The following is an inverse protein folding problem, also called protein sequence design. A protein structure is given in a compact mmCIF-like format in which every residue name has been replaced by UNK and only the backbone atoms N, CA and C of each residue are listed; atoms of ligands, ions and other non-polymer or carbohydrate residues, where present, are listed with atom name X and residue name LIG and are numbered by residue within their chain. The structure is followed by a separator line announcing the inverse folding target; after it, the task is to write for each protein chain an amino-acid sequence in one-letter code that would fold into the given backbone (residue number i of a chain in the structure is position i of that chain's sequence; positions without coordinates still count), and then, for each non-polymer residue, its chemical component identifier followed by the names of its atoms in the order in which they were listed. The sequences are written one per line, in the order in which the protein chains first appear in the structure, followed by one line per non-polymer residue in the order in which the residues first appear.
data_IF_740381785935
#
_entry.id   IF_740381785935
#
_cell.length_a   1.000
_cell.length_b   1.000
_cell.length_c   1.000
_cell.angle_alpha   90.00
_cell.angle_beta   90.00
_cell.angle_gamma   90.00
#
_symmetry.space_group_name_H-M   'P 1'
#
loop_
_entity.id
_entity.type
_entity.pdbx_description
1 polymer ?
#
# COMPACT_ATOMS: atom_id res chain seq x y z
N UNK A 1 -41.10 10.91 49.84
CA UNK A 1 -40.26 10.15 49.31
C UNK A 1 -40.10 10.39 47.84
N UNK A 2 -38.98 10.63 47.69
CA UNK A 2 -38.57 10.98 46.16
C UNK A 2 -36.84 10.42 45.67
N UNK A 3 -37.65 9.24 44.70
CA UNK A 3 -36.68 8.39 43.89
C UNK A 3 -35.34 9.35 44.07
N UNK A 4 -34.35 8.21 44.02
CA UNK A 4 -32.79 9.17 43.54
C UNK A 4 -33.05 8.64 42.14
N UNK A 5 -32.73 9.34 41.09
CA UNK A 5 -32.25 9.64 39.92
C UNK A 5 -30.48 8.60 39.57
N UNK A 6 -31.42 7.29 38.54
CA UNK A 6 -30.70 7.08 38.10
C UNK A 6 -29.66 7.57 37.62
N UNK A 7 -28.16 7.54 38.13
CA UNK A 7 -27.36 7.83 37.04
C UNK A 7 -27.03 6.29 36.29
N UNK A 8 -26.74 6.20 35.02
CA UNK A 8 -26.03 5.55 34.09
C UNK A 8 -26.22 6.17 32.27
N UNK A 9 -24.77 5.34 31.80
CA UNK A 9 -23.91 4.30 32.09
C UNK A 9 -22.28 5.45 32.23
N UNK A 10 -21.55 4.50 32.89
CA UNK A 10 -20.10 4.56 32.60
C UNK A 10 -19.61 5.64 31.49
N UNK A 11 -19.23 6.82 31.32
CA UNK A 11 -19.34 7.88 30.31
C UNK A 11 -17.15 7.28 30.13
N UNK A 12 -17.11 5.97 29.47
CA UNK A 12 -15.58 5.76 29.02
C UNK A 12 -15.08 7.44 28.52
N UNK A 13 -14.36 8.02 29.04
CA UNK A 13 -14.11 9.33 28.71
C UNK A 13 -12.56 8.85 27.53
N UNK A 14 -13.80 8.83 26.44
CA UNK A 14 -12.14 8.80 24.80
C UNK A 14 -11.21 9.96 25.14
N UNK A 15 -10.19 9.52 25.33
CA UNK A 15 -9.06 10.41 25.56
C UNK A 15 -8.56 11.09 24.52
N UNK A 16 -8.35 12.85 24.55
CA UNK A 16 -7.95 13.57 23.30
C UNK A 16 -6.31 13.19 23.02
N UNK A 17 -6.69 12.95 21.47
CA UNK A 17 -4.85 13.23 21.08
C UNK A 17 -4.98 14.48 19.38
N UNK A 18 -3.67 14.50 19.19
CA UNK A 18 -3.63 15.25 18.56
C UNK A 18 -2.55 14.89 17.24
N UNK A 19 -2.84 14.91 16.18
CA UNK A 19 -1.72 14.40 15.04
C UNK A 19 -1.39 15.10 14.20
N UNK A 20 -0.02 15.42 14.02
CA UNK A 20 0.80 16.09 13.09
C UNK A 20 1.74 15.47 11.75
N UNK A 21 1.28 15.87 10.73
CA UNK A 21 1.90 14.97 9.44
C UNK A 21 3.10 15.79 9.12
N UNK A 22 4.13 15.48 8.74
CA UNK A 22 5.33 16.37 8.01
C UNK A 22 5.21 15.90 6.78
N UNK A 23 4.28 15.93 6.01
CA UNK A 23 3.78 15.81 4.36
C UNK A 23 4.92 16.01 3.29
N UNK A 24 5.59 16.90 3.77
CA UNK A 24 6.62 17.35 2.64
C UNK A 24 8.27 16.11 2.93
N UNK A 25 8.43 15.55 4.23
CA UNK A 25 9.52 14.64 4.36
C UNK A 25 8.85 13.28 4.07
N UNK A 26 7.38 13.01 3.95
CA UNK A 26 6.78 11.60 4.10
C UNK A 26 6.50 11.85 2.20
N UNK A 27 6.58 13.05 1.55
CA UNK A 27 6.68 12.83 -0.10
C UNK A 27 7.89 12.97 -0.23
N UNK A 28 8.96 13.76 0.32
CA UNK A 28 10.50 13.53 -0.32
C UNK A 28 10.82 11.98 -0.32
N UNK A 29 10.78 11.10 1.65
CA UNK A 29 11.17 10.28 1.30
C UNK A 29 10.28 9.18 0.52
N UNK A 30 9.49 8.84 0.18
CA UNK A 30 8.77 7.73 -1.05
C UNK A 30 9.15 8.34 -1.98
N UNK A 31 9.03 9.84 -2.59
CA UNK A 31 9.40 10.24 -4.17
C UNK A 31 10.81 9.54 -4.61
N UNK A 32 11.90 9.28 -2.89
CA UNK A 32 13.32 9.01 -3.50
C UNK A 32 13.44 7.32 -3.22
N UNK A 33 12.18 6.72 -3.08
CA UNK A 33 12.55 5.69 -2.66
C UNK A 33 11.80 4.69 -3.56
N UNK A 34 10.54 5.07 -4.52
CA UNK A 34 9.88 4.64 -5.01
C UNK A 34 10.12 4.23 -5.97
N UNK A 35 9.52 3.24 -6.79
CA UNK A 35 9.69 3.03 -8.27
C UNK A 35 8.88 4.00 -9.14
N UNK A 36 9.27 4.53 -10.63
CA UNK A 36 8.79 5.40 -11.47
C UNK A 36 7.05 4.82 -11.60
N UNK A 37 6.26 3.73 -11.13
CA UNK A 37 5.07 3.51 -10.76
C UNK A 37 4.39 3.76 -9.83
N UNK A 38 5.41 4.28 -8.29
CA UNK A 38 4.89 4.27 -7.43
C UNK A 38 4.76 5.63 -7.25
N UNK A 39 3.15 6.38 -6.93
CA UNK A 39 2.72 7.72 -6.54
C UNK A 39 2.54 8.44 -5.10
N UNK A 40 3.87 9.04 -4.99
CA UNK A 40 3.70 9.46 -2.87
C UNK A 40 2.50 9.97 -2.60
N UNK A 41 1.66 10.45 -3.34
CA UNK A 41 -0.03 10.82 -2.73
C UNK A 41 -0.83 9.02 -2.09
N UNK A 42 -0.95 8.50 -3.40
CA UNK A 42 -1.46 7.22 -3.11
C UNK A 42 -0.93 6.50 -1.39
N UNK A 43 0.27 6.46 -1.61
CA UNK A 43 1.34 5.66 -0.33
C UNK A 43 1.06 6.18 0.93
N UNK A 44 0.78 7.53 0.91
CA UNK A 44 0.66 8.88 2.16
C UNK A 44 -0.83 8.42 2.49
N UNK A 45 -1.62 8.69 1.60
CA UNK A 45 -3.17 8.74 1.65
C UNK A 45 -3.57 7.18 2.41
N UNK A 46 -3.05 5.98 1.70
CA UNK A 46 -2.92 4.80 2.67
C UNK A 46 -2.78 4.65 4.17
N UNK A 47 -1.19 5.40 3.85
CA UNK A 47 -0.47 5.29 5.80
C UNK A 47 -1.69 6.60 6.86
N UNK A 48 -2.16 7.37 6.16
CA UNK A 48 -3.01 8.36 6.98
C UNK A 48 -4.56 7.92 7.05
N UNK A 49 -5.10 7.15 6.32
CA UNK A 49 -6.30 6.19 6.33
C UNK A 49 -6.32 5.10 7.59
N UNK A 50 -5.37 4.56 7.78
CA UNK A 50 -5.32 3.41 8.61
C UNK A 50 -5.00 3.98 9.72
N UNK A 51 -3.98 5.38 9.80
CA UNK A 51 -2.89 5.71 11.44
C UNK A 51 -4.20 6.43 11.71
N UNK A 52 -5.20 6.75 11.33
CA UNK A 52 -6.36 7.59 11.64
C UNK A 52 -7.17 6.79 12.03
N UNK A 53 -7.21 5.65 11.45
CA UNK A 53 -8.85 4.57 12.09
C UNK A 53 -7.92 3.83 13.22
N UNK A 54 -6.93 3.38 13.26
CA UNK A 54 -5.83 2.51 14.15
C UNK A 54 -6.01 3.58 15.58
N UNK A 55 -5.86 4.64 15.62
CA UNK A 55 -5.48 5.98 16.50
C UNK A 55 -7.22 5.91 17.55
N UNK A 56 -8.17 5.73 16.32
CA UNK A 56 -9.62 6.27 16.50
C UNK A 56 -10.44 5.26 17.20
N UNK A 57 -10.35 4.15 16.68
CA UNK A 57 -10.88 2.71 16.83
C UNK A 57 -10.12 1.68 17.68
N UNK A 58 -8.80 1.49 17.46
CA UNK A 58 -8.39 0.60 18.41
C UNK A 58 -7.38 1.34 19.75
N UNK A 59 -7.07 2.86 19.86
CA UNK A 59 -6.55 3.23 20.83
C UNK A 59 -7.65 4.34 21.50
N UNK A 60 -8.60 4.39 20.97
CA UNK A 60 -9.87 4.89 21.65
C UNK A 60 -10.17 6.50 21.75
N UNK A 61 -8.90 7.56 20.92
CA UNK A 61 -8.54 8.60 20.90
C UNK A 61 -9.26 9.36 20.08
N UNK A 62 -9.96 10.40 20.54
CA UNK A 62 -10.89 11.61 19.82
C UNK A 62 -9.36 12.11 19.38
N UNK A 63 -9.59 12.48 17.65
CA UNK A 63 -8.50 13.36 17.37
C UNK A 63 -9.17 14.59 17.07
N UNK A 64 -8.50 15.87 16.94
CA UNK A 64 -8.98 16.90 17.24
C UNK A 64 -8.11 17.46 15.93
N UNK A 65 -8.55 17.82 14.55
CA UNK A 65 -8.45 18.11 13.59
C UNK A 65 -6.94 17.84 13.09
N UNK A 66 -6.49 17.05 12.80
CA UNK A 66 -5.31 16.29 12.45
C UNK A 66 -4.51 17.71 11.10
N UNK A 67 -3.27 17.73 11.20
CA UNK A 67 -2.69 18.59 10.14
C UNK A 67 -1.43 18.07 9.94
N UNK A 68 -1.41 18.50 8.66
CA UNK A 68 -0.60 17.92 7.61
C UNK A 68 0.27 19.65 7.16
N UNK A 69 1.77 19.10 6.91
CA UNK A 69 2.50 20.49 6.61
C UNK A 69 3.91 20.12 5.72
N UNK A 70 3.08 21.12 4.77
CA UNK A 70 4.30 21.31 3.46
C UNK A 70 4.45 22.08 2.74
N UNK A 71 4.95 22.58 1.88
CA UNK A 71 4.79 23.96 0.84
C UNK A 71 3.90 23.04 -0.13
N UNK A 72 2.93 23.22 -0.45
CA UNK A 72 2.08 22.51 -1.12
C UNK A 72 1.84 23.17 -2.49
N UNK A 73 2.60 24.58 -2.27
CA UNK A 73 2.62 24.69 -3.65
C UNK A 73 3.92 24.04 -4.55
N UNK A 74 5.18 23.96 -3.92
CA UNK A 74 6.14 23.29 -4.41
C UNK A 74 5.46 21.42 -4.72
N UNK A 75 4.73 20.82 -3.70
CA UNK A 75 4.47 19.33 -4.28
C UNK A 75 3.05 19.52 -5.09
N UNK A 76 2.57 20.93 -4.36
CA UNK A 76 0.95 20.42 -5.69
C UNK A 76 1.38 20.72 -6.89
N UNK A 77 2.24 21.40 -7.58
CA UNK A 77 2.41 21.47 -8.90
C UNK A 77 2.85 19.54 -9.90
N UNK A 78 2.93 19.30 -9.06
CA UNK A 78 2.99 17.12 -9.38
C UNK A 78 2.26 16.97 -9.29
N UNK A 79 1.35 16.97 -7.85
CA UNK A 79 -0.06 16.49 -7.94
C UNK A 79 -1.41 17.28 -7.19
N UNK A 80 -2.13 18.08 -7.97
CA UNK A 80 -2.89 18.95 -7.54
C UNK A 80 -4.05 18.67 -6.92
N UNK A 81 -4.51 17.85 -6.28
CA UNK A 81 -5.27 16.76 -5.65
C UNK A 81 -5.01 16.61 -4.33
N UNK A 82 -4.22 16.55 -3.91
CA UNK A 82 -3.15 16.49 -2.20
C UNK A 82 -3.76 17.28 -1.49
N UNK A 83 -4.21 18.59 -1.56
CA UNK A 83 -5.02 19.50 -0.49
C UNK A 83 -6.23 18.85 -0.50
N UNK A 84 -7.01 18.75 -2.01
CA UNK A 84 -8.50 18.04 -1.51
C UNK A 84 -8.42 16.49 -1.36
N UNK A 85 -7.48 15.85 -1.60
CA UNK A 85 -7.30 14.62 -0.75
C UNK A 85 -7.37 14.44 0.64
N UNK A 86 -6.52 15.44 1.66
CA UNK A 86 -6.25 15.78 2.54
C UNK A 86 -7.30 16.38 3.22
N UNK A 87 -8.26 17.27 3.10
CA UNK A 87 -9.58 18.20 3.60
C UNK A 87 -10.39 16.77 3.54
N UNK A 88 -10.60 15.69 2.19
CA UNK A 88 -11.66 14.61 2.49
C UNK A 88 -11.38 13.92 3.35
N UNK A 89 -10.09 13.48 3.70
CA UNK A 89 -9.30 12.61 5.03
C UNK A 89 -9.94 13.30 6.39
N UNK A 90 -10.52 14.43 6.41
CA UNK A 90 -10.20 15.27 7.67
C UNK A 90 -9.26 15.91 8.49
N UNK A 91 -8.09 16.14 7.13
CA UNK A 91 -6.58 16.68 7.73
C UNK A 91 -6.83 18.20 7.57
N UNK A 92 -6.09 18.90 8.01
CA UNK A 92 -6.10 20.65 7.57
C UNK A 92 -4.57 20.80 6.95
N UNK A 93 -4.73 21.32 5.91
CA UNK A 93 -3.31 21.59 5.32
C UNK A 93 -2.94 22.42 5.38
N UNK A 94 -1.51 22.33 6.35
CA UNK A 94 -0.90 23.71 6.84
C UNK A 94 0.28 23.86 5.78
N UNK A 95 0.37 25.22 4.86
CA UNK A 95 1.21 25.85 4.12
C UNK A 95 2.65 26.19 4.45
N UNK A 96 3.55 25.49 4.54
CA UNK A 96 4.46 25.91 4.71
C UNK A 96 5.85 25.82 3.67
N UNK A 97 6.48 27.25 3.97
CA UNK A 97 7.29 27.74 2.79
C UNK A 97 8.61 27.05 2.82
N UNK A 98 8.95 26.02 1.74
CA UNK A 98 10.25 25.05 1.80
C UNK A 98 11.30 25.88 1.43
N UNK A 99 11.00 27.19 0.58
CA UNK A 99 12.02 27.98 0.59
C UNK A 99 12.74 29.02 1.31
N UNK A 100 12.20 28.99 2.61
CA UNK A 100 12.71 30.05 3.92
C UNK A 100 13.86 29.10 3.99
N UNK A 101 13.66 28.13 4.49
CA UNK A 101 14.45 26.66 5.03
C UNK A 101 14.25 25.00 4.71
N UNK A 102 15.20 24.48 4.86
CA UNK A 102 14.89 23.06 3.89
C UNK A 102 13.93 22.28 5.06
N UNK A 103 14.46 22.75 6.31
CA UNK A 103 13.45 22.10 7.49
C UNK A 103 12.58 22.80 8.36
N UNK A 104 11.36 23.80 7.13
CA UNK A 104 10.36 24.92 8.03
C UNK A 104 9.81 24.05 8.49
N UNK A 105 8.93 22.39 7.75
CA UNK A 105 7.59 22.05 8.52
C UNK A 105 8.38 21.35 9.32
N UNK A 106 9.50 20.98 9.22
CA UNK A 106 9.63 20.08 10.70
C UNK A 106 9.87 20.90 11.73
N UNK A 107 10.45 22.50 11.74
CA UNK A 107 10.15 23.53 12.82
C UNK A 107 8.43 23.54 13.19
N UNK A 108 8.32 24.05 11.93
CA UNK A 108 6.96 24.79 12.27
C UNK A 108 5.71 23.77 13.15
N UNK A 109 5.94 22.43 13.19
CA UNK A 109 5.72 21.02 13.84
C UNK A 109 6.31 21.44 15.19
N UNK A 110 7.24 21.73 15.30
CA UNK A 110 8.05 21.48 16.62
C UNK A 110 7.24 22.96 17.48
N UNK A 111 7.37 24.39 16.71
CA UNK A 111 6.36 25.27 17.13
C UNK A 111 4.81 24.81 18.06
N UNK A 112 3.99 24.37 16.87
CA UNK A 112 2.61 24.02 17.04
C UNK A 112 2.45 23.13 18.57
N UNK A 113 3.04 21.68 18.60
CA UNK A 113 2.90 20.70 19.14
C UNK A 113 3.06 21.36 20.62
N UNK A 114 4.76 23.01 20.48
CA UNK A 114 4.84 22.86 21.61
C UNK A 114 3.82 24.45 22.07
N UNK A 115 3.28 25.07 21.07
CA UNK A 115 2.18 25.41 21.60
C UNK A 115 0.80 25.15 22.04
N UNK A 116 0.49 24.14 21.80
CA UNK A 116 -0.76 23.29 21.93
C UNK A 116 -0.38 22.42 23.72
N UNK A 117 0.80 22.58 23.81
CA UNK A 117 0.60 21.75 24.78
C UNK A 117 0.80 22.67 26.22
N UNK A 118 0.94 23.96 25.35
CA UNK A 118 1.01 25.06 26.58
C UNK A 118 -0.59 25.47 27.26
N UNK A 119 -1.75 25.18 25.81
CA UNK A 119 -3.05 25.72 25.86
C UNK A 119 -3.62 24.20 25.85
N UNK A 120 -3.02 23.74 26.13
CA UNK A 120 -4.38 22.01 25.65
C UNK A 120 -3.64 20.93 26.95
N UNK A 121 -4.33 21.35 28.26
CA UNK A 121 -4.42 20.00 29.09
C UNK A 121 -4.87 18.96 29.37
N UNK A 122 -6.09 19.10 27.61
CA UNK A 122 -6.94 18.06 28.38
C UNK A 122 -6.21 16.87 27.13
N UNK A 123 -5.15 17.12 25.96
CA UNK A 123 -4.62 16.23 25.06
C UNK A 123 -4.01 15.40 25.81
N UNK A 124 -3.88 14.14 25.85
CA UNK A 124 -3.20 13.22 26.64
C UNK A 124 -1.74 12.14 25.60
N UNK A 125 -2.04 12.33 24.50
CA UNK A 125 -1.50 12.13 23.10
C UNK A 125 -1.20 12.62 22.17
N UNK A 126 0.14 12.55 21.01
CA UNK A 126 0.57 13.36 20.14
C UNK A 126 0.87 12.24 19.32
N UNK A 127 0.63 12.33 17.96
CA UNK A 127 0.83 11.11 16.98
C UNK A 127 1.75 12.10 15.61
N UNK A 128 2.93 11.77 15.65
CA UNK A 128 3.82 12.63 14.53
C UNK A 128 4.08 11.33 13.71
N UNK A 129 3.45 12.31 12.02
CA UNK A 129 3.56 10.80 11.22
C UNK A 129 4.71 11.57 9.93
N UNK A 130 5.95 10.54 9.48
CA UNK A 130 6.86 11.25 8.97
C UNK A 130 7.71 10.12 8.46
N UNK A 131 8.52 10.19 7.43
CA UNK A 131 9.21 9.59 6.35
C UNK A 131 10.37 9.26 7.01
N UNK A 132 11.40 10.14 7.33
CA UNK A 132 12.45 9.88 8.38
C UNK A 132 13.38 10.43 9.00
N UNK A 133 12.39 11.58 9.71
CA UNK A 133 12.89 11.99 10.55
C UNK A 133 12.43 11.92 11.95
N UNK A 134 13.66 11.75 12.71
CA UNK A 134 13.60 11.49 14.34
C UNK A 134 13.28 12.82 15.01
N UNK A 135 12.13 13.09 15.45
CA UNK A 135 11.48 13.24 16.36
C UNK A 135 11.78 13.38 17.68
N UNK A 136 13.00 12.60 17.94
CA UNK A 136 13.18 11.86 19.07
C UNK A 136 12.97 12.96 20.31
N UNK A 137 13.54 14.45 20.42
CA UNK A 137 13.80 15.73 21.75
C UNK A 137 12.50 16.12 21.80
N UNK A 138 11.66 16.28 20.59
CA UNK A 138 10.27 16.66 21.09
C UNK A 138 9.13 15.36 21.35
N UNK A 139 9.38 13.97 21.33
CA UNK A 139 8.95 13.11 22.25
C UNK A 139 9.29 13.07 23.56
N UNK A 140 10.24 12.98 23.49
CA UNK A 140 11.09 12.96 24.77
C UNK A 140 10.58 14.43 25.45
N UNK A 141 10.24 15.33 25.29
CA UNK A 141 9.35 16.46 25.68
C UNK A 141 7.99 16.58 26.02
N UNK A 142 7.42 15.88 24.99
CA UNK A 142 5.93 15.55 25.32
C UNK A 142 5.74 14.33 26.94
N UNK A 143 6.74 13.42 26.85
CA UNK A 143 6.39 12.59 28.31
C UNK A 143 6.74 13.33 29.24
N UNK A 144 7.91 14.62 29.30
CA UNK A 144 8.11 15.38 30.61
C UNK A 144 6.82 16.11 31.09
N UNK A 145 6.13 16.26 30.18
CA UNK A 145 4.90 16.92 30.18
C UNK A 145 3.50 16.15 30.20
N UNK A 146 3.51 15.02 31.10
CA UNK A 146 2.95 13.51 31.02
C UNK A 146 2.03 13.60 29.07
N UNK A 147 2.49 13.85 28.31
CA UNK A 147 2.07 13.43 27.42
C UNK A 147 2.36 12.23 26.62
N UNK A 148 1.47 11.11 26.23
CA UNK A 148 2.18 10.12 25.33
C UNK A 148 2.79 10.91 24.00
N UNK A 149 3.83 10.72 23.86
CA UNK A 149 4.37 10.97 22.41
C UNK A 149 4.78 9.71 21.54
N UNK A 150 4.24 10.01 20.02
CA UNK A 150 4.60 8.90 19.26
C UNK A 150 4.81 8.76 17.97
N UNK A 151 5.95 8.75 17.12
CA UNK A 151 5.97 9.20 16.16
C UNK A 151 5.70 7.44 14.94
N UNK A 152 5.03 7.42 13.77
CA UNK A 152 5.10 6.87 12.75
C UNK A 152 6.32 6.92 11.55
N UNK A 153 6.90 6.50 11.34
CA UNK A 153 8.13 6.76 10.42
C UNK A 153 8.20 4.98 9.57
N UNK A 154 9.10 5.94 8.38
CA UNK A 154 9.31 4.74 7.60
C UNK A 154 11.02 4.19 8.02
N UNK A 155 11.65 5.16 8.90
CA UNK A 155 12.47 4.62 9.30
C UNK A 155 13.17 5.07 10.64
N UNK A 156 12.43 4.11 11.54
CA UNK A 156 12.98 4.19 12.99
C UNK A 156 14.13 4.29 12.79
N UNK A 157 14.67 4.70 14.27
CA UNK A 157 16.38 4.44 14.84
C UNK A 157 16.57 3.13 14.75
N UNK A 158 17.68 2.89 14.75
CA UNK A 158 18.43 1.50 14.40
C UNK A 158 18.31 1.19 15.63
N UNK A 159 19.10 -0.41 15.67
CA UNK A 159 18.97 -1.29 17.00
C UNK A 159 20.19 -0.45 17.86
N UNK A 160 20.65 0.25 17.63
CA UNK A 160 21.84 0.62 18.10
C UNK A 160 21.25 1.68 19.08
N UNK A 161 20.33 2.09 19.07
CA UNK A 161 19.50 3.02 19.95
C UNK A 161 18.36 2.40 20.99
N UNK A 162 18.88 0.42 21.16
CA UNK A 162 17.87 -0.45 21.30
C UNK A 162 17.49 0.29 23.65
N UNK A 163 16.07 0.11 23.46
CA UNK A 163 15.70 -0.07 24.94
C UNK A 163 14.75 0.92 25.06
N UNK A 164 14.82 2.05 25.61
CA UNK A 164 13.99 3.07 25.80
C UNK A 164 13.17 3.80 25.08
N UNK A 165 13.31 3.95 24.06
CA UNK A 165 12.49 4.43 23.10
C UNK A 165 12.13 3.82 21.76
N UNK A 166 11.93 2.34 21.59
CA UNK A 166 11.14 1.35 20.86
C UNK A 166 9.84 1.52 20.91
N UNK A 167 9.43 1.94 22.07
CA UNK A 167 7.92 2.24 22.35
C UNK A 167 7.38 3.69 22.13
N UNK A 168 7.80 4.52 21.38
CA UNK A 168 8.17 5.59 20.70
C UNK A 168 8.00 5.83 19.62
N UNK A 169 8.44 4.64 18.54
CA UNK A 169 8.73 4.99 16.96
C UNK A 169 7.71 3.25 16.64
N UNK A 170 6.48 3.73 16.13
CA UNK A 170 6.07 2.74 15.20
C UNK A 170 6.42 2.60 13.43
N UNK A 171 6.76 1.42 13.08
CA UNK A 171 6.66 1.30 11.62
C UNK A 171 5.50 1.69 10.62
N UNK A 172 5.97 2.07 9.92
CA UNK A 172 4.88 2.57 9.24
C UNK A 172 4.23 1.72 8.35
N UNK A 173 4.95 0.69 7.67
CA UNK A 173 4.96 -0.74 7.31
C UNK A 173 2.87 -1.25 7.72
N UNK A 174 3.11 -0.82 9.16
CA UNK A 174 2.04 -1.36 10.00
C UNK A 174 1.06 -1.37 9.34
N UNK A 175 0.51 0.01 9.10
CA UNK A 175 -0.70 0.61 9.15
C UNK A 175 -0.93 0.41 7.53
N UNK A 176 0.14 0.35 6.70
CA UNK A 176 0.28 -0.09 5.28
C UNK A 176 0.02 -1.22 5.03
N UNK A 177 0.40 -2.10 5.66
CA UNK A 177 -0.07 -4.01 5.48
C UNK A 177 -1.89 -3.60 6.26
N UNK A 178 -2.30 -3.25 7.55
CA UNK A 178 -3.66 -3.41 7.73
C UNK A 178 -4.38 -2.51 6.67
N UNK A 179 -4.30 -1.52 5.78
CA UNK A 179 -4.85 -0.83 4.83
C UNK A 179 -4.66 -1.45 3.11
N UNK A 180 -3.84 -2.24 3.05
CA UNK A 180 -3.48 -2.90 1.53
C UNK A 180 -3.90 -4.31 1.74
N UNK A 181 -4.05 -5.27 3.00
CA UNK A 181 -4.73 -6.43 3.28
C UNK A 181 -6.23 -6.17 3.15
N UNK A 182 -7.25 -5.01 2.80
CA UNK A 182 -8.36 -4.86 2.59
C UNK A 182 -8.44 -5.27 1.30
N UNK A 183 -7.38 -5.52 0.21
CA UNK A 183 -7.64 -6.18 -0.31
C UNK A 183 -6.69 -7.62 -0.55
N UNK A 184 -7.22 -8.76 -0.11
CA UNK A 184 -6.33 -10.04 0.24
C UNK A 184 -5.02 -10.46 -0.34
N UNK A 185 -4.23 -9.90 0.50
CA UNK A 185 -2.96 -10.66 0.09
C UNK A 185 -2.59 -11.21 1.32
N UNK A 186 -3.28 -12.78 1.34
CA UNK A 186 -2.44 -13.61 2.39
C UNK A 186 -1.08 -13.89 2.25
N UNK A 187 0.15 -13.48 2.46
CA UNK A 187 1.35 -13.95 2.21
C UNK A 187 2.54 -13.72 3.46
N UNK A 188 1.97 -13.09 3.93
CA UNK A 188 2.62 -12.21 5.12
C UNK A 188 2.74 -13.27 6.73
N UNK A 189 1.87 -13.88 6.66
CA UNK A 189 1.54 -15.25 7.98
C UNK A 189 1.84 -16.44 8.38
N UNK A 190 3.12 -16.54 7.04
CA UNK A 190 3.42 -18.06 7.47
C UNK A 190 5.08 -18.23 6.60
N UNK A 191 5.46 -17.34 6.94
CA UNK A 191 7.37 -17.95 6.98
C UNK A 191 8.00 -17.50 8.28
N UNK A 192 7.60 -18.19 9.31
CA UNK A 192 8.76 -18.38 10.53
C UNK A 192 8.76 -19.69 10.39
N UNK A 193 9.78 -19.81 10.48
CA UNK A 193 10.55 -21.37 10.52
C UNK A 193 10.96 -22.39 8.91
N UNK A 194 11.67 -21.65 7.95
CA UNK A 194 12.62 -22.15 7.48
C UNK A 194 13.48 -20.93 6.95
N UNK A 195 14.80 -22.01 6.70
CA UNK A 195 16.23 -21.35 6.59
C UNK A 195 15.75 -20.77 5.04
N UNK A 196 15.55 -19.58 4.62
CA UNK A 196 15.62 -18.75 3.59
C UNK A 196 17.22 -19.02 3.10
N UNK A 197 17.14 -19.32 1.69
CA UNK A 197 18.35 -19.05 0.99
C UNK A 197 18.26 -18.02 0.48
N UNK A 198 19.41 -17.76 0.00
CA UNK A 198 19.59 -15.69 -0.47
C UNK A 198 19.51 -15.21 -1.66
N UNK A 199 19.02 -14.96 -1.99
CA UNK A 199 17.96 -14.39 -3.23
C UNK A 199 19.49 -14.41 -4.66
N UNK A 200 19.00 -15.87 -5.15
CA UNK A 200 18.93 -15.74 -6.62
C UNK A 200 18.54 -15.02 -7.40
N UNK A 201 18.81 -14.74 -8.60
CA UNK A 201 17.59 -14.10 -9.75
C UNK A 201 17.11 -15.40 -10.25
N UNK A 202 16.14 -15.18 -10.17
CA UNK A 202 14.95 -16.54 -10.65
C UNK A 202 15.07 -16.62 -11.99
N UNK A 203 16.16 -17.39 -12.77
CA UNK A 203 16.23 -17.39 -13.91
C UNK A 203 15.31 -18.13 -14.96
N UNK A 204 15.30 -17.84 -16.09
CA UNK A 204 14.00 -18.85 -17.04
C UNK A 204 14.46 -20.26 -16.06
N UNK A 205 12.94 -21.25 -16.38
CA UNK A 205 13.39 -22.69 -15.84
C UNK A 205 14.17 -22.99 -17.13
N UNK A 206 14.83 -23.89 -16.03
CA UNK A 206 16.05 -25.11 -17.07
C UNK A 206 14.72 -26.39 -17.69
N UNK A 207 13.88 -26.56 -16.93
CA UNK A 207 13.40 -27.71 -17.29
C UNK A 207 11.80 -27.46 -17.55
N UNK A 208 11.29 -28.10 -19.35
CA UNK A 208 10.35 -27.82 -20.03
C UNK A 208 9.63 -29.16 -19.65
N UNK A 209 8.14 -29.05 -18.81
CA UNK A 209 7.35 -30.24 -18.90
C UNK A 209 5.45 -30.03 -19.60
N UNK A 210 5.36 -30.19 -20.62
CA UNK A 210 4.00 -30.11 -21.37
C UNK A 210 3.05 -30.41 -19.99
N UNK A 211 2.10 -29.62 -20.05
CA UNK A 211 0.35 -29.50 -19.27
C UNK A 211 -0.24 -30.70 -20.12
N UNK A 212 -0.11 -31.11 -19.35
CA UNK A 212 -1.71 -31.93 -19.01
C UNK A 212 -3.13 -31.88 -18.46
N UNK A 213 -2.94 -30.83 -17.38
CA UNK A 213 -3.33 -30.49 -16.49
C UNK A 213 -4.63 -29.41 -17.47
N UNK A 214 -6.19 -29.67 -17.19
CA UNK A 214 -7.10 -29.03 -18.22
C UNK A 214 -7.36 -27.73 -17.22
N UNK A 215 -7.21 -27.45 -16.08
CA UNK A 215 -7.14 -26.29 -15.28
C UNK A 215 -5.94 -25.75 -15.40
N UNK A 216 -4.57 -26.00 -15.54
CA UNK A 216 -3.90 -25.11 -15.79
C UNK A 216 -3.44 -25.29 -17.17
N UNK A 217 -4.43 -25.62 -18.06
CA UNK A 217 -4.66 -24.97 -19.76
C UNK A 217 -5.07 -23.65 -19.77
N UNK A 218 -6.25 -23.76 -19.16
CA UNK A 218 -7.21 -23.05 -19.26
C UNK A 218 -6.62 -21.95 -18.46
N UNK A 219 -6.29 -21.52 -17.34
CA UNK A 219 -5.15 -20.65 -16.55
C UNK A 219 -4.29 -19.81 -17.52
N UNK A 220 -3.75 -20.97 -18.26
CA UNK A 220 -2.80 -20.45 -19.50
C UNK A 220 -3.18 -19.34 -20.29
N UNK A 221 -4.58 -19.67 -20.98
CA UNK A 221 -5.38 -19.40 -21.77
C UNK A 221 -5.66 -18.08 -21.48
N UNK A 222 -6.16 -18.28 -19.96
CA UNK A 222 -6.79 -16.75 -19.93
C UNK A 222 -5.83 -15.59 -19.28
N UNK A 223 -4.63 -16.40 -18.69
CA UNK A 223 -3.29 -15.64 -19.05
C UNK A 223 -3.02 -14.59 -20.19
N UNK A 224 -2.95 -15.44 -21.56
CA UNK A 224 -2.19 -14.91 -22.47
C UNK A 224 -3.51 -14.16 -22.96
N UNK A 225 -4.60 -14.42 -23.03
CA UNK A 225 -6.11 -13.74 -23.48
C UNK A 225 -5.60 -12.20 -23.05
N UNK A 226 -5.99 -12.29 -21.70
CA UNK A 226 -6.08 -10.87 -20.56
C UNK A 226 -5.13 -10.05 -20.37
N UNK A 227 -3.54 -10.55 -20.49
CA UNK A 227 -2.22 -10.29 -20.16
C UNK A 227 -1.17 -10.75 -21.10
N UNK A 228 -1.34 -11.53 -22.27
CA UNK A 228 -0.07 -11.37 -23.22
C UNK A 228 0.45 -10.73 -23.83
N UNK A 229 -0.38 -9.42 -23.99
CA UNK A 229 0.03 -7.98 -24.55
C UNK A 229 1.50 -7.46 -23.31
N UNK A 230 1.48 -7.68 -21.99
CA UNK A 230 2.42 -7.54 -21.35
C UNK A 230 3.39 -8.41 -21.72
N UNK A 231 5.05 -7.54 -21.31
CA UNK A 231 6.20 -8.26 -21.42
C UNK A 231 6.19 -9.23 -19.44
N UNK A 232 5.60 -8.45 -18.75
CA UNK A 232 5.22 -8.73 -17.49
C UNK A 232 3.89 -8.46 -16.46
N UNK A 233 4.04 -9.46 -15.73
CA UNK A 233 2.28 -9.71 -15.38
C UNK A 233 2.47 -9.57 -13.85
N UNK A 234 1.97 -8.56 -13.58
CA UNK A 234 1.81 -8.78 -11.41
C UNK A 234 1.04 -9.57 -11.36
N UNK A 235 1.35 -10.38 -10.32
CA UNK A 235 0.84 -11.44 -9.79
C UNK A 235 -0.36 -11.46 -8.71
N UNK A 236 -0.35 -10.41 -8.24
CA UNK A 236 -2.13 -10.00 -7.34
C UNK A 236 -3.55 -9.43 -8.50
N UNK A 237 -3.06 -8.83 -9.52
CA UNK A 237 -3.88 -8.58 -10.46
C UNK A 237 -4.27 -9.83 -11.25
N UNK A 238 -3.16 -11.17 -11.42
CA UNK A 238 -3.32 -11.63 -12.06
C UNK A 238 -4.28 -12.99 -11.52
N UNK A 239 -3.81 -13.04 -10.02
CA UNK A 239 -4.38 -14.32 -8.98
C UNK A 239 -6.04 -13.87 -8.85
N UNK A 240 -6.28 -12.21 -8.65
CA UNK A 240 -8.14 -11.83 -8.78
C UNK A 240 -8.52 -12.40 -9.99
N UNK A 241 -8.04 -12.29 -11.27
CA UNK A 241 -8.67 -12.35 -12.73
C UNK A 241 -8.91 -13.86 -12.29
N UNK A 242 -8.16 -14.75 -11.80
CA UNK A 242 -8.09 -16.09 -12.23
C UNK A 242 -9.20 -16.56 -11.07
N UNK A 243 -9.18 -15.77 -9.53
CA UNK A 243 -9.75 -16.21 -9.11
C UNK A 243 -11.85 -15.37 -9.48
N UNK A 244 -11.66 -14.65 -10.21
CA UNK A 244 -13.00 -14.47 -10.43
C UNK A 244 -13.57 -15.45 -11.69
N UNK A 245 -12.88 -16.30 -12.29
CA UNK A 245 -12.95 -17.34 -13.47
C UNK A 245 -13.12 -18.66 -12.86
N UNK A 246 -12.17 -19.29 -12.06
CA UNK A 246 -12.19 -19.94 -11.29
C UNK A 246 -13.23 -20.55 -10.24
N UNK A 247 -14.01 -19.00 -9.45
CA UNK A 247 -14.54 -19.24 -8.18
C UNK A 247 -13.92 -19.64 -6.80
N UNK A 248 -14.55 -20.51 -5.94
CA UNK A 248 -14.19 -20.68 -4.89
C UNK A 248 -13.35 -22.27 -4.99
N UNK A 249 -13.55 -22.98 -6.48
CA UNK A 249 -13.52 -24.32 -6.67
C UNK A 249 -11.97 -24.79 -6.82
N UNK A 250 -11.11 -23.74 -7.36
CA UNK A 250 -9.85 -24.43 -7.59
C UNK A 250 -8.82 -22.74 -6.80
N UNK A 251 -7.95 -23.06 -6.37
CA UNK A 251 -7.12 -22.15 -5.96
C UNK A 251 -6.11 -21.78 -6.66
N UNK A 252 -6.32 -20.28 -7.20
CA UNK A 252 -5.20 -19.67 -8.53
C UNK A 252 -3.75 -19.75 -8.26
N UNK A 253 -3.58 -19.69 -6.86
CA UNK A 253 -1.97 -19.82 -6.49
C UNK A 253 -1.24 -21.36 -6.58
N UNK A 254 -2.38 -22.40 -6.61
CA UNK A 254 -1.79 -23.61 -6.91
C UNK A 254 -1.66 -23.89 -8.27
N UNK A 255 -2.82 -23.11 -9.18
CA UNK A 255 -2.38 -23.21 -10.37
C UNK A 255 -1.37 -22.79 -10.98
N UNK A 256 -1.39 -21.49 -10.41
CA UNK A 256 0.07 -20.60 -10.82
C UNK A 256 0.89 -21.34 -10.47
N UNK A 257 1.44 -21.96 -9.21
CA UNK A 257 2.52 -22.90 -9.25
C UNK A 257 2.51 -23.80 -9.99
N UNK A 258 1.62 -24.85 -10.21
CA UNK A 258 1.51 -25.94 -11.65
C UNK A 258 1.97 -25.31 -13.08
N UNK A 259 2.05 -24.06 -13.15
CA UNK A 259 2.47 -23.68 -14.39
C UNK A 259 4.04 -23.71 -14.13
N UNK A 260 4.16 -22.62 -13.42
CA UNK A 260 5.54 -22.09 -12.62
C UNK A 260 5.95 -24.00 -12.44
N UNK A 261 5.88 -25.11 -12.31
CA UNK A 261 6.74 -26.15 -11.93
C UNK A 261 6.72 -27.03 -13.46
N UNK A 262 5.77 -26.55 -14.58
CA UNK A 262 5.72 -27.09 -16.26
C UNK A 262 7.14 -26.05 -16.64
N UNK A 263 7.43 -24.77 -16.15
CA UNK A 263 8.05 -24.26 -16.89
C UNK A 263 7.45 -23.22 -17.55
N UNK A 264 6.35 -23.29 -18.03
CA UNK A 264 5.51 -22.47 -18.92
C UNK A 264 5.53 -20.84 -18.39
N UNK A 265 6.08 -20.83 -17.15
CA UNK A 265 5.84 -19.71 -16.91
C UNK A 265 7.04 -19.45 -15.42
N UNK A 266 7.47 -18.04 -14.97
CA UNK A 266 8.26 -17.92 -13.74
C UNK A 266 7.78 -17.30 -12.93
N UNK A 267 7.90 -16.90 -11.52
CA UNK A 267 7.85 -16.07 -10.83
C UNK A 267 9.09 -14.94 -10.50
N UNK A 268 9.28 -13.60 -10.72
CA UNK A 268 10.15 -12.91 -10.05
C UNK A 268 9.77 -12.14 -8.95
N UNK A 269 10.63 -11.82 -7.68
CA UNK A 269 10.38 -10.93 -6.19
C UNK A 269 11.21 -9.93 -6.73
N UNK A 270 10.53 -9.05 -6.85
CA UNK A 270 11.60 -7.58 -7.31
C UNK A 270 11.27 -6.74 -5.98
N UNK A 271 12.22 -5.82 -5.63
CA UNK A 271 11.99 -4.73 -4.55
C UNK A 271 11.23 -3.78 -5.02
N UNK A 272 9.89 -3.22 -4.22
CA UNK A 272 8.99 -2.52 -4.37
C UNK A 272 8.89 -1.63 -3.07
N UNK A 273 8.22 -0.11 -3.53
CA UNK A 273 8.18 0.43 -2.37
C UNK A 273 6.40 0.90 -2.34
N UNK A 274 5.94 0.80 -1.13
CA UNK A 274 6.41 0.48 0.15
C UNK A 274 6.51 -1.23 0.66
N UNK A 275 6.06 -1.87 -0.28
CA UNK A 275 6.17 -3.06 -0.71
C UNK A 275 7.14 -3.60 -1.88
N UNK A 276 7.94 -4.89 -1.30
CA UNK A 276 8.48 -5.93 -2.49
C UNK A 276 7.09 -6.45 -3.18
N UNK A 277 7.80 -6.91 -4.62
CA UNK A 277 5.93 -7.20 -5.80
C UNK A 277 6.51 -8.49 -6.08
N UNK A 278 5.52 -9.01 -6.69
CA UNK A 278 6.07 -10.52 -7.20
C UNK A 278 5.35 -10.38 -8.65
N UNK A 279 6.47 -10.34 -9.71
CA UNK A 279 6.13 -10.71 -11.26
C UNK A 279 5.88 -11.99 -11.63
N UNK A 280 5.14 -12.23 -12.52
CA UNK A 280 4.91 -13.46 -13.43
C UNK A 280 5.46 -13.25 -14.68
N UNK A 281 6.19 -13.84 -15.02
CA UNK A 281 6.79 -14.01 -16.97
C UNK A 281 6.43 -15.09 -17.53
N UNK A 282 5.95 -15.25 -18.95
CA UNK A 282 5.67 -16.05 -19.53
C UNK A 282 6.77 -16.67 -20.32
N UNK A 283 7.02 -17.80 -20.60
CA UNK A 283 7.91 -18.66 -21.32
C UNK A 283 7.93 -19.34 -22.94
N UNK A 284 7.65 -18.21 -23.83
CA UNK A 284 7.05 -18.30 -25.15
C UNK A 284 7.94 -19.44 -25.71
N UNK A 285 8.93 -20.12 -25.47
CA UNK A 285 9.15 -21.25 -25.80
C UNK A 285 8.65 -22.50 -25.50
N UNK A 286 7.73 -22.46 -24.29
CA UNK A 286 7.31 -23.18 -23.58
C UNK A 286 6.04 -23.90 -25.10
N UNK A 287 5.77 -25.58 -25.02
CA UNK A 287 5.00 -26.18 -26.73
C UNK A 287 3.35 -25.48 -25.82
N UNK A 288 3.32 -25.79 -24.80
CA UNK A 288 1.72 -25.57 -24.59
C UNK A 288 1.48 -23.95 -24.95
N UNK A 289 2.27 -23.23 -24.52
CA UNK A 289 2.36 -21.48 -24.39
C UNK A 289 2.51 -21.52 -26.24
N UNK A 290 3.09 -22.16 -26.83
CA UNK A 290 2.87 -21.80 -28.60
C UNK A 290 2.01 -22.24 -29.16
N UNK A 291 1.26 -23.59 -28.58
CA UNK A 291 0.14 -23.82 -28.86
C UNK A 291 -1.01 -22.68 -28.40
N UNK A 292 -1.26 -22.07 -27.67
CA UNK A 292 -2.30 -21.54 -27.24
C UNK A 292 -2.29 -19.97 -27.78
N UNK A 293 -0.72 -19.99 -27.89
CA UNK A 293 -0.66 -18.59 -28.95
C UNK A 293 -0.91 -18.64 -30.70
N UNK A 294 -0.06 -19.74 -31.04
CA UNK A 294 -1.05 -19.72 -32.39
C UNK A 294 -2.59 -19.93 -32.51
N UNK A 295 -2.92 -20.68 -31.67
CA UNK A 295 -4.43 -21.09 -31.52
C UNK A 295 -5.50 -19.95 -31.97
N UNK A 296 -5.11 -18.60 -30.48
CA UNK A 296 -5.81 -17.48 -30.48
C UNK A 296 -5.29 -16.60 -31.49
N UNK A 297 -4.25 -16.78 -32.21
CA UNK A 297 -3.81 -15.78 -33.70
C UNK A 297 -4.50 -16.77 -34.47
N UNK A 298 -4.88 -17.35 -34.66
CA UNK A 298 -5.85 -18.11 -35.82
C UNK A 298 -7.38 -17.40 -35.68
N UNK A 299 -7.69 -17.74 -34.33
CA UNK A 299 -9.25 -17.43 -34.05
C UNK A 299 -9.13 -16.03 -34.30
N UNK A 300 -8.39 -14.84 -34.35
CA UNK A 300 -8.51 -13.49 -34.30
C UNK A 300 -8.57 -13.45 -35.94
N UNK A 301 -7.41 -13.96 -36.76
CA UNK A 301 -7.63 -14.23 -38.27
C UNK A 301 -8.87 -14.42 -38.74
N UNK A 302 -9.36 -15.35 -38.41
CA UNK A 302 -10.72 -16.47 -39.13
C UNK A 302 -11.98 -15.09 -38.37
N UNK A 303 -11.68 -14.59 -37.28
CA UNK A 303 -12.86 -13.37 -37.21
C UNK A 303 -12.68 -12.19 -37.75
N UNK A 304 -11.47 -11.68 -38.38
CA UNK A 304 -11.57 -10.82 -39.50
C UNK A 304 -11.87 -10.75 -40.92
N UNK A 305 -11.81 -12.55 -41.31
CA UNK A 305 -12.31 -12.89 -42.53
C UNK A 305 -14.18 -13.39 -42.58
N UNK A 306 -14.51 -13.12 -41.65
CA UNK A 306 -15.92 -13.00 -41.35
C UNK A 306 -16.84 -11.90 -41.36
N UNK A 307 -15.62 -11.00 -40.75
CA UNK A 307 -16.25 -9.57 -41.34
C UNK A 307 -16.22 -9.19 -42.13
N UNK A 308 -15.15 -9.60 -43.35
CA UNK A 308 -15.22 -9.11 -44.86
C UNK A 308 -15.89 -10.10 -45.48
N UNK A 309 -16.69 -11.12 -45.20
CA UNK A 309 -17.52 -11.78 -45.79
C UNK A 309 -18.78 -11.90 -46.33
N UNK A 310 -19.52 -10.82 -45.04
CA UNK A 310 -20.63 -10.26 -45.24
C UNK A 310 -21.33 -9.23 -45.22
N UNK A 311 -21.77 -8.83 -46.93
CA UNK A 311 -22.26 -7.67 -47.42
C UNK A 311 -23.33 -7.51 -47.58
N UNK A 312 -24.55 -8.05 -46.90
CA UNK A 312 -25.86 -7.82 -46.99
C UNK A 312 -26.33 -8.08 -45.40
N UNK A 313 -27.16 -7.30 -45.33
CA UNK A 313 -28.35 -6.05 -45.88
C UNK A 313 -28.52 -5.02 -44.95
N UNK A 314 -28.18 -3.82 -45.10
CA UNK A 314 -28.80 -2.78 -44.92
C UNK A 314 -28.98 -1.22 -45.47
N UNK A 315 -29.34 -1.24 -46.69
CA UNK A 315 -30.02 -0.36 -47.98
C UNK A 315 -31.29 -1.40 -48.78
N UNK A 316 -32.18 -0.95 -48.23
CA UNK A 316 -33.68 -1.11 -48.94
C UNK A 316 -34.41 0.22 -48.47
N UNK A 317 -34.62 1.31 -49.52
CA UNK A 317 -35.32 2.61 -49.49
C UNK A 317 -35.98 2.45 -48.01
#
# INVERSE_FOLDING_TARGET
MTMPNRISPDTASTQRACMFVDYDNLFDYIDRNATERTRPKYVINALLNSALHHVKQELKFNLDAPVAYADFASIGSADPEIQQSLYLAGLEPRFVPASLQSNASEIQICVDVLEMLQDREDVRAIFLITGNRLYLPLLNFCQRKNVRGFAITFQPPGINYSGEYSDLFIHADKFLNETLHAYPNEEESAEASTPVRPSGLTTAPEKVIEITDETALIALEIIEHFFGQYEEIYLTPLLRKLSDMFGDHDDPKVIVGKLNDAGAVWLEKRKGFPFNYTVLLINYHHPSVIAIHEAMVREDEESYEQVESNPSDAYDD
#
